data_IF_409253803874
#
_entry.id   IF_409253803874
#
_cell.length_a   1.000
_cell.length_b   1.000
_cell.length_c   1.000
_cell.angle_alpha   90.00
_cell.angle_beta   90.00
_cell.angle_gamma   90.00
#
_symmetry.space_group_name_H-M   'P 1'
#
loop_
_entity.id
_entity.type
_entity.pdbx_description
1 polymer ?
#
# COMPACT_ATOMS: atom_id res chain seq x y z
N UNK A 1 -49.21 14.83 -40.97
CA UNK A 1 -49.89 14.72 -39.35
C UNK A 1 -48.96 15.02 -38.45
N UNK A 2 -48.89 15.76 -38.20
CA UNK A 2 -48.06 16.63 -36.17
C UNK A 2 -48.88 15.62 -35.56
N UNK A 3 -47.93 15.48 -34.91
CA UNK A 3 -48.19 15.25 -32.68
C UNK A 3 -46.68 14.49 -32.37
N UNK A 4 -46.12 16.03 -31.80
CA UNK A 4 -46.73 16.17 -30.47
C UNK A 4 -45.39 15.55 -29.30
N UNK A 5 -44.91 16.50 -29.18
CA UNK A 5 -43.57 16.53 -28.05
C UNK A 5 -44.58 16.72 -27.17
N UNK A 6 -44.30 15.70 -25.76
CA UNK A 6 -44.09 15.41 -24.31
C UNK A 6 -42.93 16.30 -23.42
N UNK A 7 -43.69 17.80 -22.93
CA UNK A 7 -42.54 18.36 -22.01
C UNK A 7 -43.15 17.43 -20.62
N UNK A 8 -42.22 17.17 -19.66
CA UNK A 8 -42.24 16.99 -18.11
C UNK A 8 -42.13 18.18 -17.69
N UNK A 9 -42.97 18.36 -16.80
CA UNK A 9 -42.80 19.70 -15.58
C UNK A 9 -41.65 19.07 -14.73
N UNK A 10 -40.68 20.45 -14.37
CA UNK A 10 -39.98 20.35 -13.13
C UNK A 10 -40.90 21.02 -11.81
N UNK A 11 -41.28 20.12 -10.97
CA UNK A 11 -41.72 20.76 -9.39
C UNK A 11 -40.62 20.17 -8.44
N UNK A 12 -39.76 20.37 -7.62
CA UNK A 12 -39.69 21.59 -6.53
C UNK A 12 -40.93 20.63 -5.42
N UNK A 13 -40.30 20.16 -4.48
CA UNK A 13 -40.73 19.90 -3.04
C UNK A 13 -39.90 19.95 -1.74
N UNK A 14 -39.02 21.04 -1.06
CA UNK A 14 -38.66 21.28 -0.05
C UNK A 14 -39.36 20.80 1.32
N UNK A 15 -39.37 20.61 1.90
CA UNK A 15 -39.61 19.79 3.25
C UNK A 15 -39.31 19.75 4.15
N UNK A 16 -38.36 20.46 4.99
CA UNK A 16 -38.07 19.94 6.57
C UNK A 16 -38.37 19.01 7.43
N UNK A 17 -37.13 18.34 7.69
CA UNK A 17 -37.09 18.08 8.88
C UNK A 17 -36.16 17.58 9.84
N UNK A 18 -35.95 18.54 10.81
CA UNK A 18 -35.31 18.62 11.75
C UNK A 18 -35.31 17.57 13.16
N UNK A 19 -34.56 16.57 13.00
CA UNK A 19 -34.21 16.16 14.37
C UNK A 19 -32.79 16.09 14.88
N UNK A 20 -32.24 16.40 15.73
CA UNK A 20 -32.59 16.55 17.50
C UNK A 20 -31.55 15.41 17.62
N UNK A 21 -30.98 15.66 18.37
CA UNK A 21 -29.94 15.02 19.15
C UNK A 21 -29.51 13.53 19.15
N UNK A 22 -28.41 13.43 18.96
CA UNK A 22 -27.94 11.82 20.42
C UNK A 22 -26.31 12.19 20.23
N UNK A 23 -26.10 13.00 21.20
CA UNK A 23 -24.82 12.64 21.76
C UNK A 23 -24.10 11.35 21.97
N UNK A 24 -23.12 11.26 21.32
CA UNK A 24 -22.24 9.92 21.83
C UNK A 24 -20.98 10.28 22.10
N UNK A 25 -20.78 10.78 23.47
CA UNK A 25 -19.71 11.00 23.47
C UNK A 25 -18.32 9.91 24.02
N UNK A 26 -17.74 9.65 22.82
CA UNK A 26 -17.24 8.81 23.33
C UNK A 26 -15.38 9.74 24.25
N UNK A 27 -15.21 8.93 25.14
CA UNK A 27 -14.28 9.61 26.45
C UNK A 27 -12.36 8.84 25.50
N UNK A 28 -12.27 10.50 25.56
CA UNK A 28 -10.77 10.57 25.73
C UNK A 28 -10.11 10.08 27.05
N UNK A 29 -8.93 9.12 26.93
CA UNK A 29 -8.14 8.54 27.75
C UNK A 29 -7.33 9.61 27.78
N UNK A 30 -7.02 10.59 29.00
CA UNK A 30 -5.66 11.49 29.20
C UNK A 30 -4.40 10.60 29.96
N UNK A 31 -3.71 9.92 29.37
CA UNK A 31 -2.28 10.23 30.27
C UNK A 31 -0.97 10.49 28.80
N UNK A 32 -0.32 11.27 29.07
CA UNK A 32 1.13 11.56 29.04
C UNK A 32 1.56 12.70 29.43
N UNK A 33 1.40 13.34 30.57
CA UNK A 33 2.09 14.60 30.81
C UNK A 33 3.89 14.04 30.97
N UNK A 34 4.72 15.38 30.23
CA UNK A 34 6.18 15.16 30.60
C UNK A 34 6.91 14.37 30.59
N UNK A 35 7.87 14.93 29.68
CA UNK A 35 9.72 14.83 29.84
C UNK A 35 10.02 15.57 28.50
N UNK A 36 10.46 16.36 28.56
CA UNK A 36 12.17 16.67 28.25
C UNK A 36 12.46 18.19 28.64
N UNK A 37 13.27 17.99 28.77
CA UNK A 37 14.69 18.76 28.99
C UNK A 37 15.78 18.52 29.06
N UNK A 38 16.35 20.00 28.15
CA UNK A 38 17.93 20.27 27.63
C UNK A 38 18.49 19.15 27.64
N UNK A 39 19.35 19.24 26.16
CA UNK A 39 20.85 19.79 26.39
C UNK A 39 21.19 20.25 25.07
N UNK A 40 21.74 21.08 24.70
CA UNK A 40 22.37 21.99 23.79
C UNK A 40 23.89 21.74 24.14
N UNK A 41 24.71 21.55 23.04
CA UNK A 41 26.42 21.45 23.05
C UNK A 41 26.82 20.63 21.85
N UNK A 42 27.49 21.76 21.24
CA UNK A 42 28.29 20.95 19.97
C UNK A 42 30.05 21.01 20.23
N UNK A 43 30.31 20.31 19.11
CA UNK A 43 31.77 20.48 18.75
C UNK A 43 32.19 20.24 17.55
N UNK A 44 32.74 21.33 16.76
CA UNK A 44 33.72 21.01 15.37
C UNK A 44 34.86 20.47 15.80
N UNK A 45 34.86 19.00 15.14
CA UNK A 45 36.48 18.60 14.56
C UNK A 45 36.79 18.65 13.29
N UNK A 46 37.74 19.64 13.31
CA UNK A 46 38.27 19.71 11.60
C UNK A 46 39.01 18.12 11.66
N UNK A 47 38.78 17.39 10.23
CA UNK A 47 39.55 16.23 10.01
C UNK A 47 40.31 16.51 8.94
N UNK A 48 41.86 17.02 8.57
CA UNK A 48 42.35 16.80 6.72
C UNK A 48 42.74 15.32 6.76
N UNK A 49 42.26 14.89 5.74
CA UNK A 49 41.96 13.58 5.32
C UNK A 49 42.49 13.51 3.86
N UNK A 50 44.33 13.01 3.67
CA UNK A 50 44.71 13.30 2.65
C UNK A 50 44.60 11.93 2.02
N UNK A 51 43.71 11.78 1.20
CA UNK A 51 43.60 10.45 0.31
C UNK A 51 43.42 10.19 -1.42
N UNK A 52 44.49 9.63 -1.83
CA UNK A 52 44.38 9.65 -3.61
C UNK A 52 43.05 9.34 -3.95
N UNK A 53 42.97 9.58 -5.49
CA UNK A 53 41.45 9.69 -5.68
C UNK A 53 41.49 8.12 -6.04
N UNK A 54 41.93 7.05 -6.05
CA UNK A 54 41.54 5.60 -6.12
C UNK A 54 41.26 5.24 -5.25
N UNK A 55 41.59 5.43 -4.30
CA UNK A 55 41.23 5.07 -2.66
C UNK A 55 39.77 5.88 -2.35
N UNK A 56 39.45 6.95 -3.12
CA UNK A 56 37.81 7.77 -2.45
C UNK A 56 37.03 6.48 -3.47
N UNK A 57 37.21 5.98 -4.28
CA UNK A 57 36.24 4.88 -5.30
C UNK A 57 36.31 4.10 -4.40
N UNK A 58 36.79 3.19 -4.57
CA UNK A 58 36.78 1.60 -3.74
C UNK A 58 36.32 2.00 -2.22
N UNK A 59 36.67 3.09 -1.45
CA UNK A 59 35.69 3.43 -0.03
C UNK A 59 34.62 3.95 -0.29
N UNK A 60 34.14 4.45 -1.15
CA UNK A 60 32.85 5.06 -1.45
C UNK A 60 31.71 3.28 -1.61
N UNK A 61 32.18 2.56 -2.07
CA UNK A 61 30.80 1.09 -2.59
C UNK A 61 31.07 0.24 -1.34
N UNK A 62 32.42 0.48 -0.54
CA UNK A 62 32.03 0.34 0.73
C UNK A 62 30.87 0.83 1.57
N UNK A 63 31.68 1.96 1.80
CA UNK A 63 30.28 2.80 2.81
C UNK A 63 29.19 3.11 1.92
N UNK A 64 28.88 2.34 1.06
CA UNK A 64 27.54 2.69 0.47
C UNK A 64 26.90 1.60 0.58
N UNK A 65 27.53 0.66 0.53
CA UNK A 65 26.97 -0.94 0.33
C UNK A 65 26.72 -0.91 2.34
N UNK A 66 27.71 -0.37 3.08
CA UNK A 66 27.26 -0.23 4.58
C UNK A 66 26.78 0.88 5.45
N UNK A 67 25.99 1.50 4.06
CA UNK A 67 25.01 2.42 4.45
C UNK A 67 23.59 2.15 3.86
N UNK A 68 23.51 1.34 2.79
CA UNK A 68 22.10 0.62 2.52
C UNK A 68 22.53 -0.49 3.42
N UNK A 69 23.30 -1.45 3.87
CA UNK A 69 23.43 -2.18 5.23
C UNK A 69 22.62 -1.75 6.70
N UNK A 70 23.16 -0.71 6.75
CA UNK A 70 22.38 0.03 8.40
C UNK A 70 20.92 0.84 7.95
N UNK A 71 20.64 1.17 6.56
CA UNK A 71 19.32 1.86 6.07
C UNK A 71 18.19 0.27 6.52
N UNK A 72 18.83 -0.65 5.93
CA UNK A 72 18.54 -2.38 5.79
C UNK A 72 18.37 -2.84 7.27
N UNK A 73 18.87 -2.84 8.23
CA UNK A 73 19.50 -2.91 9.55
C UNK A 73 18.70 -2.42 10.55
N UNK A 74 18.54 -1.14 10.76
CA UNK A 74 17.63 -0.04 11.04
C UNK A 74 15.87 -1.02 10.81
N UNK A 75 15.75 -1.43 10.06
CA UNK A 75 14.22 -1.85 10.03
C UNK A 75 13.45 -0.81 9.27
N UNK A 76 12.11 -1.53 8.79
CA UNK A 76 11.05 -0.11 9.09
C UNK A 76 10.95 -0.29 10.66
N UNK A 77 10.58 1.27 11.40
CA UNK A 77 10.24 0.93 12.87
C UNK A 77 9.44 -0.23 13.04
N UNK A 78 8.99 -0.91 14.46
CA UNK A 78 8.37 -2.03 15.00
C UNK A 78 7.27 -1.96 14.34
N UNK A 79 6.77 -0.99 14.77
CA UNK A 79 5.25 -0.35 14.24
C UNK A 79 4.62 -0.81 12.67
N UNK A 80 5.50 -0.88 11.97
CA UNK A 80 5.35 -1.48 10.23
C UNK A 80 5.40 -2.62 10.20
N UNK A 81 5.69 -3.44 11.27
CA UNK A 81 6.31 -4.71 10.72
C UNK A 81 4.49 -5.61 10.57
N UNK A 82 3.82 -5.08 10.92
CA UNK A 82 2.41 -5.04 10.56
C UNK A 82 2.22 -4.54 8.98
N UNK A 83 2.26 -4.03 8.34
CA UNK A 83 2.00 -3.06 7.13
C UNK A 83 2.17 -3.76 6.24
N UNK A 84 1.70 -3.54 4.64
CA UNK A 84 1.86 -3.85 4.03
C UNK A 84 3.35 -3.04 3.45
N UNK A 85 3.60 -2.05 3.63
CA UNK A 85 4.97 -1.87 3.35
C UNK A 85 6.34 -3.05 3.89
N UNK A 86 5.89 -3.50 5.07
CA UNK A 86 6.84 -4.67 5.58
C UNK A 86 6.75 -5.80 4.34
N UNK A 87 5.79 -5.89 3.56
CA UNK A 87 6.02 -6.85 2.10
C UNK A 87 7.24 -5.93 1.15
N UNK A 88 6.66 -4.96 1.14
CA UNK A 88 7.60 -4.15 0.21
C UNK A 88 9.25 -4.18 0.52
N UNK A 89 9.35 -4.05 1.50
CA UNK A 89 10.71 -4.24 3.20
C UNK A 89 11.33 -5.60 2.68
N UNK A 90 10.14 -6.88 2.90
CA UNK A 90 10.99 -7.77 2.29
C UNK A 90 11.23 -8.29 0.68
N UNK A 91 10.40 -8.13 0.13
CA UNK A 91 10.81 -8.11 -1.26
C UNK A 91 12.02 -7.70 -1.61
N UNK A 92 12.27 -6.73 -1.02
CA UNK A 92 13.42 -5.72 -1.18
C UNK A 92 14.53 -6.28 -0.77
N UNK A 93 14.24 -6.53 0.38
CA UNK A 93 15.71 -7.57 1.67
C UNK A 93 16.02 -8.72 0.98
N UNK A 94 15.21 -9.15 0.60
CA UNK A 94 15.64 -10.89 0.28
C UNK A 94 15.62 -11.58 1.33
N UNK A 95 15.30 -10.97 2.03
CA UNK A 95 15.16 -11.84 3.87
C UNK A 95 14.65 -12.62 3.66
N UNK A 96 15.14 -13.58 3.85
CA UNK A 96 14.48 -15.46 4.27
C UNK A 96 14.49 -15.18 5.46
N UNK A 97 12.66 -15.21 5.84
CA UNK A 97 12.08 -14.79 7.30
C UNK A 97 13.00 -15.66 8.34
N UNK A 98 13.63 -15.09 9.08
CA UNK A 98 14.99 -15.17 9.43
C UNK A 98 15.11 -16.74 9.64
N UNK A 99 16.10 -17.24 8.82
CA UNK A 99 16.88 -18.71 8.95
C UNK A 99 16.65 -19.60 11.01
N UNK A 100 15.42 -19.36 11.28
CA UNK A 100 15.53 -20.42 12.41
C UNK A 100 14.78 -21.50 11.50
N UNK A 101 14.90 -22.94 12.88
CA UNK A 101 14.59 -24.19 12.12
C UNK A 101 12.44 -24.40 12.52
N UNK A 102 12.24 -23.45 12.30
CA UNK A 102 10.44 -23.22 11.39
C UNK A 102 10.91 -23.11 9.71
N UNK A 103 11.72 -23.03 8.87
CA UNK A 103 11.36 -22.67 7.60
C UNK A 103 11.28 -24.41 6.93
N UNK A 104 10.93 -25.00 7.56
CA UNK A 104 10.47 -26.86 7.42
C UNK A 104 9.06 -26.58 6.83
N UNK A 105 7.92 -25.84 7.96
CA UNK A 105 6.79 -26.26 8.16
C UNK A 105 5.81 -25.19 6.99
N UNK A 106 5.56 -26.15 6.04
CA UNK A 106 4.92 -25.50 4.92
C UNK A 106 3.68 -24.75 5.44
N UNK A 107 2.88 -24.92 4.51
CA UNK A 107 1.63 -24.07 4.60
C UNK A 107 0.40 -25.17 5.24
N UNK A 108 0.05 -24.68 6.41
CA UNK A 108 -0.97 -25.65 7.39
C UNK A 108 -2.27 -25.22 6.76
N UNK A 109 -2.44 -26.47 5.98
CA UNK A 109 -3.77 -26.80 5.00
C UNK A 109 -5.06 -27.06 5.65
N UNK A 110 -5.06 -28.05 7.02
CA UNK A 110 -5.52 -27.92 7.80
C UNK A 110 -6.55 -26.29 8.67
N UNK A 111 -5.37 -25.79 8.72
CA UNK A 111 -5.75 -24.08 9.36
C UNK A 111 -6.04 -23.10 7.95
N UNK A 112 -5.85 -23.30 7.03
CA UNK A 112 -5.79 -22.51 5.88
C UNK A 112 -5.89 -22.70 4.30
N UNK A 113 -6.83 -23.58 4.59
CA UNK A 113 -7.52 -25.04 3.21
C UNK A 113 -8.01 -24.33 2.04
N UNK A 114 -8.66 -23.04 1.71
CA UNK A 114 -8.33 -22.24 1.14
C UNK A 114 -6.89 -21.84 0.30
N UNK A 115 -5.80 -21.39 1.04
CA UNK A 115 -4.54 -21.10 0.39
C UNK A 115 -3.79 -22.41 0.10
N UNK A 116 -4.29 -23.27 0.17
CA UNK A 116 -3.59 -24.62 -0.74
C UNK A 116 -4.25 -25.22 -1.97
N UNK A 117 -5.60 -24.35 -2.16
CA UNK A 117 -6.47 -24.99 -3.39
C UNK A 117 -5.70 -23.92 -4.43
N UNK A 118 -6.68 -24.25 -5.80
CA UNK A 118 -6.34 -23.08 -6.80
C UNK A 118 -7.08 -21.85 -6.19
N UNK A 119 -6.81 -20.77 -6.56
CA UNK A 119 -5.69 -20.62 -7.89
C UNK A 119 -4.71 -20.15 -7.11
N UNK A 120 -4.51 -20.48 -5.46
CA UNK A 120 -2.96 -20.26 -4.52
C UNK A 120 -1.78 -21.30 -4.37
N UNK A 121 -2.69 -22.40 -4.46
CA UNK A 121 -1.58 -23.56 -3.72
C UNK A 121 -0.04 -23.64 -2.99
N UNK A 122 -0.60 -23.05 -2.48
CA UNK A 122 0.64 -22.31 -1.27
C UNK A 122 1.10 -23.45 -0.43
N UNK A 123 0.61 -24.10 -0.83
CA UNK A 123 1.28 -26.13 -0.17
C UNK A 123 2.10 -25.90 -0.95
N UNK A 124 2.41 -25.65 -2.42
CA UNK A 124 3.39 -25.94 -3.43
C UNK A 124 4.21 -24.84 -3.56
N UNK A 125 4.42 -24.11 -2.59
CA UNK A 125 5.15 -22.56 -2.69
C UNK A 125 6.95 -22.92 -2.39
N UNK A 126 7.57 -22.97 -3.30
CA UNK A 126 9.21 -23.34 -2.81
C UNK A 126 10.01 -21.97 -2.88
N UNK A 127 11.22 -22.00 -2.30
CA UNK A 127 12.17 -20.87 -2.35
C UNK A 127 12.18 -20.27 -3.65
N UNK A 128 11.99 -21.10 -5.29
CA UNK A 128 12.26 -20.56 -5.76
C UNK A 128 11.16 -19.38 -6.46
N UNK A 129 9.76 -19.75 -5.63
CA UNK A 129 8.96 -19.09 -6.31
C UNK A 129 8.89 -17.63 -5.53
N UNK A 130 9.64 -17.59 -4.36
CA UNK A 130 10.10 -16.20 -3.82
C UNK A 130 11.20 -15.28 -5.06
N UNK A 131 12.11 -16.18 -5.43
CA UNK A 131 12.91 -15.56 -6.08
C UNK A 131 12.53 -15.27 -7.69
N UNK A 132 11.75 -16.13 -8.01
CA UNK A 132 10.89 -15.83 -9.69
C UNK A 132 10.12 -14.55 -9.16
N UNK A 133 9.24 -14.25 -8.07
CA UNK A 133 8.72 -12.85 -7.49
C UNK A 133 10.03 -12.07 -7.36
N UNK A 134 10.59 -12.31 -6.72
CA UNK A 134 12.26 -10.91 -6.83
C UNK A 134 11.93 -10.61 -7.72
N UNK A 135 12.40 -11.17 -8.71
CA UNK A 135 12.91 -11.24 -10.34
C UNK A 135 12.29 -10.67 -11.44
N UNK A 136 11.16 -11.11 -11.15
CA UNK A 136 10.22 -10.57 -12.18
C UNK A 136 8.93 -9.95 -11.90
N UNK A 137 8.47 -10.29 -10.45
CA UNK A 137 7.71 -8.85 -9.45
C UNK A 137 6.45 -9.84 -9.51
N UNK A 138 5.34 -9.28 -9.41
CA UNK A 138 4.14 -9.61 -8.32
C UNK A 138 3.18 -10.18 -9.30
N UNK A 139 3.23 -9.70 -10.60
CA UNK A 139 2.38 -10.27 -11.36
C UNK A 139 2.76 -11.51 -12.20
N UNK A 140 2.12 -11.96 -13.03
CA UNK A 140 2.39 -13.33 -13.96
C UNK A 140 2.71 -12.51 -14.88
N UNK A 141 3.44 -13.33 -15.75
CA UNK A 141 4.51 -13.17 -17.09
C UNK A 141 3.32 -13.00 -18.07
N UNK A 142 2.40 -13.55 -18.20
CA UNK A 142 1.55 -13.27 -19.55
C UNK A 142 0.52 -11.81 -18.99
N UNK A 143 0.67 -11.46 -17.72
CA UNK A 143 0.31 -9.71 -17.65
C UNK A 143 -0.99 -9.98 -16.79
N UNK A 144 -1.07 -10.91 -15.94
CA UNK A 144 -2.54 -11.23 -15.21
C UNK A 144 -1.59 -10.93 -13.44
N UNK A 145 -2.66 -10.58 -12.71
CA UNK A 145 -2.57 -10.87 -11.32
C UNK A 145 -2.35 -12.15 -10.75
N UNK A 146 -1.17 -11.71 -9.87
CA UNK A 146 -0.29 -13.57 -9.44
C UNK A 146 -1.07 -13.80 -8.22
N UNK A 147 -2.14 -14.70 -7.51
CA UNK A 147 -2.67 -15.04 -6.60
C UNK A 147 -1.61 -15.77 -5.60
N UNK A 148 -0.82 -16.77 -6.53
CA UNK A 148 0.09 -17.14 -5.45
C UNK A 148 0.72 -16.48 -4.91
N UNK A 149 0.98 -15.33 -5.20
CA UNK A 149 2.08 -14.42 -4.66
C UNK A 149 1.29 -13.67 -3.08
N UNK A 150 0.50 -14.12 -2.67
CA UNK A 150 -0.48 -14.30 -1.25
C UNK A 150 0.13 -15.57 -0.63
N UNK A 151 0.78 -16.15 -1.40
CA UNK A 151 1.75 -17.44 -0.36
C UNK A 151 3.41 -17.25 0.09
N UNK A 152 3.37 -15.24 -0.45
CA UNK A 152 4.87 -15.52 0.27
C UNK A 152 4.93 -15.35 1.82
N UNK A 153 6.29 -15.48 2.55
CA UNK A 153 5.99 -15.94 4.16
C UNK A 153 5.74 -14.51 4.35
N UNK A 154 4.54 -14.19 5.37
CA UNK A 154 4.23 -13.18 6.24
C UNK A 154 3.04 -12.47 5.71
N UNK A 155 2.84 -13.24 4.88
CA UNK A 155 1.76 -12.48 4.11
C UNK A 155 0.12 -13.61 4.49
N UNK A 156 0.35 -15.14 5.18
CA UNK A 156 -0.58 -15.33 5.88
C UNK A 156 -1.73 -14.92 6.78
N UNK A 157 -0.98 -13.98 7.32
CA UNK A 157 -1.96 -13.16 8.15
C UNK A 157 -3.02 -12.57 7.40
N UNK A 158 -2.91 -12.49 6.13
CA UNK A 158 -4.03 -11.73 5.62
C UNK A 158 -4.79 -12.61 4.85
N UNK A 159 -4.65 -14.12 4.80
CA UNK A 159 -5.58 -14.91 4.57
C UNK A 159 -6.81 -15.02 5.19
N UNK A 160 -7.11 -15.09 6.24
CA UNK A 160 -8.44 -15.33 6.48
C UNK A 160 -9.42 -13.96 6.71
N UNK A 161 -8.54 -12.30 5.71
CA UNK A 161 -9.30 -11.62 5.73
C UNK A 161 -9.33 -10.89 4.14
N UNK A 162 -8.27 -11.12 3.90
CA UNK A 162 -8.57 -10.48 1.99
C UNK A 162 -8.34 -11.34 1.66
N UNK A 163 -7.62 -12.33 1.92
CA UNK A 163 -8.10 -13.72 0.78
C UNK A 163 -9.07 -14.43 0.65
N UNK A 164 -9.39 -14.69 1.88
CA UNK A 164 -10.60 -15.57 2.31
C UNK A 164 -11.96 -14.96 1.37
N UNK A 165 -12.31 -13.56 1.91
CA UNK A 165 -13.58 -12.76 2.24
C UNK A 165 -13.42 -12.17 0.87
N UNK A 166 -12.20 -11.42 0.53
CA UNK A 166 -12.50 -10.60 -0.87
C UNK A 166 -12.13 -11.72 -2.08
N UNK A 167 -11.30 -12.67 -1.63
CA UNK A 167 -11.01 -13.06 -3.43
C UNK A 167 -11.95 -14.41 -3.53
N UNK A 168 -11.45 -15.34 -2.43
CA UNK A 168 -12.07 -16.50 -2.66
C UNK A 168 -13.78 -16.31 -2.08
N UNK A 169 -14.42 -16.32 -0.97
CA UNK A 169 -15.69 -16.01 -0.79
C UNK A 169 -16.57 -14.50 -1.69
N UNK A 170 -15.93 -13.19 -2.11
CA UNK A 170 -16.13 -12.34 -3.22
C UNK A 170 -17.02 -11.61 -1.91
N UNK A 171 -16.71 -11.70 -0.70
CA UNK A 171 -17.47 -11.06 0.30
C UNK A 171 -16.62 -9.95 0.79
N UNK A 172 -16.92 -8.41 0.29
CA UNK A 172 -15.74 -7.69 0.13
C UNK A 172 -16.07 -6.90 1.17
N UNK A 173 -17.52 -7.22 1.65
CA UNK A 173 -17.50 -6.15 3.42
C UNK A 173 -16.85 -6.70 4.00
N UNK A 174 -17.40 -7.92 4.18
CA UNK A 174 -16.65 -8.79 5.14
C UNK A 174 -15.38 -9.03 5.48
N UNK A 175 -14.33 -8.20 4.57
CA UNK A 175 -12.88 -8.39 3.54
C UNK A 175 -12.66 -6.51 4.25
N UNK A 176 -13.70 -5.52 4.14
CA UNK A 176 -13.19 -4.91 4.62
C UNK A 176 -13.16 -4.52 5.98
N UNK A 177 -14.42 -5.29 6.83
CA UNK A 177 -14.20 -4.93 8.52
C UNK A 177 -13.52 -5.95 9.22
N UNK A 178 -12.72 -7.18 8.64
CA UNK A 178 -11.97 -8.21 9.18
C UNK A 178 -10.46 -7.70 8.99
N UNK A 179 -10.54 -6.47 7.81
CA UNK A 179 -9.10 -5.90 7.48
C UNK A 179 -8.93 -4.79 8.39
N UNK A 180 -10.36 -3.56 8.88
CA UNK A 180 -9.88 -2.80 9.59
C UNK A 180 -9.54 -2.86 11.12
N UNK A 181 -10.50 -4.38 11.74
CA UNK A 181 -10.05 -4.44 13.26
C UNK A 181 -8.46 -5.40 13.14
N UNK A 182 -8.33 -5.79 12.13
CA UNK A 182 -6.26 -6.23 11.73
C UNK A 182 -5.56 -4.99 11.93
N UNK A 183 -5.98 -3.87 11.34
CA UNK A 183 -4.94 -2.48 11.10
C UNK A 183 -4.60 -1.88 12.36
N UNK A 184 -6.34 -1.97 12.51
CA UNK A 184 -6.35 -0.91 14.31
C UNK A 184 -5.05 -1.94 15.15
N UNK A 185 -5.24 -3.15 15.65
CA UNK A 185 -4.67 -3.98 16.19
C UNK A 185 -3.30 -4.18 16.13
N UNK A 186 -2.78 -3.60 14.84
CA UNK A 186 -1.28 -3.66 13.96
C UNK A 186 -1.27 -2.14 14.33
N UNK A 187 -2.11 -1.20 14.53
CA UNK A 187 -1.62 0.24 14.67
C UNK A 187 -1.32 0.95 13.00
N UNK A 188 -1.82 0.21 12.47
CA UNK A 188 -1.44 0.70 10.32
C UNK A 188 -2.77 1.50 10.15
N UNK A 189 -3.42 1.86 10.91
CA UNK A 189 -5.05 2.58 10.41
C UNK A 189 -4.41 3.73 9.72
N UNK A 190 -3.39 4.45 10.33
CA UNK A 190 -2.98 6.02 9.82
C UNK A 190 -2.59 6.17 8.37
N UNK A 191 -2.12 4.16 7.51
CA UNK A 191 -1.35 4.45 7.45
C UNK A 191 -2.23 3.90 5.56
N UNK A 192 -3.17 3.20 6.19
CA UNK A 192 -4.72 2.48 5.00
C UNK A 192 -5.08 3.51 4.87
N UNK A 193 -5.98 4.43 5.98
CA UNK A 193 -6.75 5.91 5.70
C UNK A 193 -5.65 6.55 4.67
N UNK A 194 -4.75 7.32 4.97
CA UNK A 194 -3.85 8.13 4.26
C UNK A 194 -3.83 7.66 2.86
N UNK A 195 -3.29 5.94 2.25
CA UNK A 195 -3.64 5.67 0.88
C UNK A 195 -5.28 5.52 0.60
N UNK A 196 -6.30 5.30 1.49
CA UNK A 196 -7.26 5.38 1.06
C UNK A 196 -7.66 6.66 0.10
N UNK A 197 -7.44 7.75 0.74
CA UNK A 197 -7.22 9.11 0.48
C UNK A 197 -6.50 9.70 -0.69
N UNK A 198 -5.25 9.46 -0.95
CA UNK A 198 -4.12 9.77 -1.74
C UNK A 198 -4.30 9.18 -3.24
N UNK A 199 -5.15 7.63 -3.05
CA UNK A 199 -5.53 7.18 -4.06
C UNK A 199 -6.88 7.30 -4.72
N UNK A 200 -7.77 7.91 -4.40
CA UNK A 200 -8.92 8.54 -5.29
C UNK A 200 -10.02 7.22 -4.56
N UNK A 201 -9.64 6.46 -3.63
CA UNK A 201 -10.21 5.01 -3.51
C UNK A 201 -11.92 5.68 -2.94
N UNK A 202 -12.09 6.34 -2.04
CA UNK A 202 -13.13 6.94 -1.98
C UNK A 202 -14.11 7.86 -2.71
N UNK A 203 -13.71 8.02 -3.94
CA UNK A 203 -14.05 8.45 -5.23
C UNK A 203 -14.59 8.12 -6.10
N UNK A 204 -14.20 6.80 -6.03
CA UNK A 204 -13.90 5.49 -7.22
C UNK A 204 -15.93 5.03 -7.24
N UNK A 205 -16.07 5.48 -8.02
CA UNK A 205 -17.32 5.44 -8.22
C UNK A 205 -17.96 3.17 -9.31
N UNK A 206 -16.64 3.39 -10.12
CA UNK A 206 -17.05 2.29 -10.47
C UNK A 206 -16.83 1.03 -9.50
N UNK A 207 -16.06 0.59 -8.76
CA UNK A 207 -16.24 -0.58 -8.00
C UNK A 207 -17.43 -0.16 -7.03
N UNK A 208 -18.03 -1.34 -7.05
CA UNK A 208 -18.93 -1.83 -6.33
C UNK A 208 -18.47 -3.22 -5.22
N UNK A 209 -20.07 -3.58 -4.66
CA UNK A 209 -19.64 -4.50 -3.29
C UNK A 209 -19.50 -5.89 -4.49
N UNK A 210 -19.87 -6.00 -5.70
CA UNK A 210 -20.08 -7.22 -6.52
C UNK A 210 -19.08 -6.96 -7.64
N UNK A 211 -17.97 -6.06 -7.61
CA UNK A 211 -16.53 -5.77 -8.29
C UNK A 211 -15.71 -7.21 -8.28
N UNK A 212 -15.65 -7.75 -9.74
CA UNK A 212 -14.94 -8.83 -9.95
C UNK A 212 -13.09 -8.66 -9.52
N UNK A 213 -12.60 -9.63 -9.80
CA UNK A 213 -10.61 -10.07 -10.52
C UNK A 213 -10.66 -9.39 -11.81
N UNK A 214 -11.37 -9.55 -12.21
CA UNK A 214 -11.49 -8.92 -14.04
C UNK A 214 -12.10 -7.50 -14.37
N UNK A 215 -12.81 -6.99 -13.57
CA UNK A 215 -13.09 -5.54 -13.26
C UNK A 215 -12.18 -4.73 -12.68
N UNK A 216 -11.27 -5.22 -11.69
CA UNK A 216 -10.08 -5.33 -10.89
C UNK A 216 -9.73 -4.90 -12.15
N UNK A 217 -8.62 -5.70 -13.06
CA UNK A 217 -7.57 -5.83 -14.03
C UNK A 217 -8.65 -4.52 -15.16
N UNK A 218 -9.17 -4.44 -15.38
CA UNK A 218 -9.61 -3.11 -16.66
C UNK A 218 -9.66 -1.75 -15.46
N UNK A 219 -9.90 -1.95 -14.12
CA UNK A 219 -9.64 -0.82 -13.37
C UNK A 219 -8.01 -0.45 -13.14
N UNK A 220 -7.13 -1.16 -13.24
CA UNK A 220 -5.35 -1.13 -13.37
C UNK A 220 -5.39 -0.97 -14.85
N UNK A 221 -5.57 -1.42 -16.06
CA UNK A 221 -5.45 -0.75 -17.24
C UNK A 221 -5.71 0.53 -17.29
N UNK A 222 -6.62 0.79 -17.43
CA UNK A 222 -7.12 2.28 -17.51
C UNK A 222 -6.05 2.90 -16.68
N UNK A 223 -6.00 2.78 -15.39
CA UNK A 223 -5.51 3.74 -14.25
C UNK A 223 -3.92 3.55 -14.62
N UNK A 224 -2.86 2.90 -14.77
CA UNK A 224 -1.88 2.47 -15.03
C UNK A 224 -1.22 3.09 -16.71
N UNK A 225 -1.92 2.79 -17.57
CA UNK A 225 -2.26 3.73 -19.18
C UNK A 225 -1.71 2.01 -19.86
N UNK A 226 -2.69 1.01 -19.04
CA UNK A 226 -2.97 -0.69 -19.98
C UNK A 226 -1.98 -1.20 -19.17
N UNK A 227 -1.46 -2.68 -19.80
CA UNK A 227 -1.64 -3.69 -18.58
C UNK A 227 -0.27 -3.81 -18.15
N UNK A 228 0.81 -3.25 -19.14
CA UNK A 228 2.12 -3.40 -18.67
C UNK A 228 2.80 -2.30 -17.47
N UNK A 229 2.07 -1.15 -17.51
CA UNK A 229 1.97 -0.20 -16.53
C UNK A 229 1.73 -0.65 -14.76
N UNK A 230 1.25 -1.92 -14.68
CA UNK A 230 1.39 -2.29 -13.16
C UNK A 230 1.66 -3.58 -13.27
N UNK A 231 1.89 -4.12 -14.33
CA UNK A 231 2.43 -6.16 -14.50
C UNK A 231 4.05 -5.98 -14.65
N UNK A 232 4.42 -4.72 -15.19
CA UNK A 232 5.82 -4.71 -15.30
C UNK A 232 6.81 -3.35 -14.64
N UNK A 233 8.11 -3.72 -14.61
CA UNK A 233 9.02 -2.75 -13.58
C UNK A 233 8.47 -3.03 -12.31
N UNK A 234 8.05 -3.78 -11.57
CA UNK A 234 7.57 -3.33 -10.68
C UNK A 234 8.87 -3.39 -9.14
N UNK A 235 9.68 -4.41 -9.19
CA UNK A 235 10.91 -4.08 -8.53
C UNK A 235 11.86 -3.13 -8.83
N UNK A 236 12.09 -3.17 -10.30
CA UNK A 236 12.84 -1.83 -10.57
C UNK A 236 11.99 -0.19 -9.73
N UNK A 237 10.70 -0.32 -9.93
CA UNK A 237 10.23 0.73 -9.32
C UNK A 237 10.44 0.78 -7.66
N UNK A 238 10.05 -0.45 -7.26
CA UNK A 238 10.43 -0.73 -5.41
C UNK A 238 11.72 -0.10 -5.33
N UNK A 239 13.04 -0.58 -6.21
CA UNK A 239 14.01 -0.29 -5.76
C UNK A 239 14.53 0.89 -5.88
N UNK A 240 13.52 1.74 -7.38
CA UNK A 240 14.10 3.11 -7.10
C UNK A 240 13.73 3.64 -5.94
N UNK A 241 12.24 3.33 -5.55
CA UNK A 241 11.53 4.02 -4.26
C UNK A 241 12.31 3.76 -2.83
N UNK A 242 12.53 2.52 -2.92
CA UNK A 242 13.66 2.02 -1.52
C UNK A 242 14.91 2.92 -1.47
N UNK A 243 15.49 3.26 -2.66
CA UNK A 243 16.93 3.87 -2.83
C UNK A 243 17.42 5.10 -2.42
N UNK A 244 16.05 5.62 -2.18
CA UNK A 244 15.54 7.28 -1.47
C UNK A 244 15.78 7.65 -0.03
N UNK A 245 16.96 7.04 0.43
CA UNK A 245 16.52 6.75 2.44
C UNK A 245 16.78 8.24 3.02
N UNK A 246 17.09 9.01 2.74
CA UNK A 246 16.20 10.70 3.19
C UNK A 246 14.85 10.60 2.99
N UNK A 247 14.17 10.26 2.52
CA UNK A 247 12.85 10.49 1.93
C UNK A 247 11.69 9.86 2.40
N UNK A 248 12.16 8.27 2.47
CA UNK A 248 10.84 7.33 3.13
C UNK A 248 10.43 7.80 4.80
N UNK A 249 11.19 8.43 5.71
CA UNK A 249 11.15 8.81 6.56
C UNK A 249 10.14 9.95 7.03
N UNK A 250 10.27 10.72 5.88
CA UNK A 250 9.40 11.95 5.90
C UNK A 250 8.19 12.04 4.90
N UNK A 251 7.98 10.67 3.78
CA UNK A 251 6.86 9.99 3.53
C UNK A 251 5.90 9.33 3.94
N UNK A 252 6.52 8.56 4.66
CA UNK A 252 5.66 7.31 5.79
C UNK A 252 6.06 7.77 7.58
N UNK A 253 4.45 7.90 7.71
CA UNK A 253 4.55 7.91 9.35
C UNK A 253 3.62 7.53 10.27
N UNK A 254 3.82 6.94 11.34
CA UNK A 254 2.71 5.73 11.80
C UNK A 254 1.65 7.11 12.65
N UNK A 255 1.84 8.04 12.41
CA UNK A 255 1.11 8.91 13.34
C UNK A 255 0.25 10.11 12.11
N UNK A 256 1.13 10.28 10.73
CA UNK A 256 0.25 11.28 9.78
C UNK A 256 -0.01 10.04 8.31
N UNK A 257 0.31 8.79 8.33
CA UNK A 257 0.11 7.91 7.04
C UNK A 257 1.17 8.14 6.16
N UNK A 258 0.87 8.03 4.86
CA UNK A 258 1.85 8.45 3.83
C UNK A 258 1.47 9.70 3.27
N UNK A 259 2.37 10.76 3.39
CA UNK A 259 2.27 12.10 2.87
C UNK A 259 2.23 12.32 1.23
N UNK A 260 2.71 10.93 0.27
CA UNK A 260 3.04 11.44 -1.26
C UNK A 260 2.16 10.48 -1.70
N UNK A 261 1.67 10.91 -2.73
CA UNK A 261 0.89 9.95 -3.89
C UNK A 261 2.16 8.50 -4.24
N UNK A 262 3.13 8.97 -4.67
CA UNK A 262 4.76 8.15 -5.17
C UNK A 262 4.34 6.63 -4.29
N UNK A 263 4.45 6.55 -3.12
CA UNK A 263 4.60 5.55 -2.08
C UNK A 263 3.21 4.84 -2.22
N UNK A 264 2.06 5.31 -2.73
CA UNK A 264 0.59 5.26 -2.37
C UNK A 264 0.56 4.36 -3.83
N UNK A 265 0.98 5.01 -4.80
CA UNK A 265 0.76 4.25 -6.34
C UNK A 265 1.32 2.77 -6.51
N UNK A 266 2.99 3.12 -6.02
CA UNK A 266 3.27 1.39 -6.11
C UNK A 266 2.33 0.36 -4.97
N UNK A 267 2.12 0.34 -4.02
CA UNK A 267 1.12 -0.07 -3.49
C UNK A 267 -0.10 -0.41 -4.19
N UNK A 268 -0.49 0.51 -4.71
CA UNK A 268 -1.64 0.32 -5.98
C UNK A 268 -1.60 -0.69 -6.36
N UNK A 269 -0.05 -0.46 -7.71
CA UNK A 269 0.20 -1.25 -8.87
C UNK A 269 0.31 -3.19 -7.77
N UNK A 270 1.32 -3.08 -7.17
CA UNK A 270 1.03 -4.14 -5.97
C UNK A 270 -0.39 -4.81 -5.80
N UNK A 271 -1.52 -3.98 -5.41
CA UNK A 271 -2.42 -4.62 -5.02
C UNK A 271 -3.43 -4.93 -6.61
N UNK A 272 -2.90 -4.44 -7.76
CA UNK A 272 -3.20 -4.76 -8.59
C UNK A 272 -2.28 -6.07 -9.31
N UNK A 273 -1.61 -6.31 -9.37
CA UNK A 273 -0.67 -7.68 -9.01
C UNK A 273 -0.87 -8.80 -8.46
N UNK A 274 -1.23 -8.10 -7.11
CA UNK A 274 -1.91 -9.24 -6.39
C UNK A 274 -3.19 -9.82 -6.43
N UNK A 275 -3.81 -8.77 -6.99
CA UNK A 275 -5.33 -9.04 -7.53
C UNK A 275 -6.64 -8.49 -6.56
N UNK A 276 -5.73 -7.83 -5.80
CA UNK A 276 -6.45 -7.31 -4.78
C UNK A 276 -7.44 -5.53 -4.57
N UNK A 277 -6.38 -5.05 -5.66
CA UNK A 277 -7.22 -3.87 -5.56
C UNK A 277 -8.18 -3.28 -5.77
N UNK A 278 -9.64 -4.09 -6.33
CA UNK A 278 -10.97 -4.22 -5.66
C UNK A 278 -11.43 -4.00 -4.53
N UNK A 279 -10.70 -5.21 -3.39
CA UNK A 279 -10.72 -4.98 -2.15
C UNK A 279 -10.60 -3.91 -1.81
N UNK A 280 -9.05 -3.21 -1.92
CA UNK A 280 -8.65 -2.02 -1.29
C UNK A 280 -10.15 -0.73 -1.63
N UNK A 281 -10.48 -0.58 -2.83
CA UNK A 281 -11.62 0.48 -2.51
C UNK A 281 -12.21 -0.14 -2.33
N UNK A 282 -13.11 -0.82 -1.96
CA UNK A 282 -13.93 -1.52 -1.23
C UNK A 282 -13.76 -1.43 0.30
N UNK A 283 -12.75 -1.94 0.62
CA UNK A 283 -12.42 -1.88 2.17
C UNK A 283 -12.46 -0.21 2.77
N UNK A 284 -11.53 0.95 1.79
CA UNK A 284 -11.71 2.45 2.06
C UNK A 284 -12.99 2.46 1.85
N UNK A 285 -13.87 2.38 1.44
CA UNK A 285 -15.21 2.82 0.98
C UNK A 285 -15.95 2.23 2.10
N UNK A 286 -16.03 1.30 2.77
CA UNK A 286 -16.41 0.74 3.96
C UNK A 286 -16.29 1.29 5.12
N UNK A 287 -15.04 1.90 5.47
CA UNK A 287 -14.13 2.13 6.77
C UNK A 287 -14.10 3.53 6.61
N UNK A 288 -12.64 3.98 5.99
CA UNK A 288 -12.51 5.44 6.36
C UNK A 288 -13.05 6.38 6.04
N UNK A 289 -13.55 5.92 4.71
CA UNK A 289 -13.85 7.19 3.89
C UNK A 289 -15.45 7.67 4.22
N UNK A 290 -15.78 6.94 5.73
CA UNK A 290 -16.96 7.38 6.27
C UNK A 290 -16.78 7.89 7.49
N UNK A 291 -15.70 7.85 7.91
CA UNK A 291 -14.72 8.09 9.45
C UNK A 291 -14.81 9.55 9.45
N UNK A 292 -15.81 10.39 9.79
CA UNK A 292 -15.09 11.79 10.51
C UNK A 292 -14.11 12.51 10.53
N UNK A 293 -13.08 11.36 11.41
CA UNK A 293 -12.01 11.57 12.20
C UNK A 293 -10.93 11.63 10.95
N UNK A 294 -10.83 10.57 10.12
CA UNK A 294 -10.31 10.16 8.98
C UNK A 294 -10.68 11.25 7.81
N UNK A 295 -11.98 11.21 6.99
CA UNK A 295 -12.67 12.22 6.74
C UNK A 295 -11.55 13.72 6.97
N UNK A 296 -11.86 13.72 8.07
CA UNK A 296 -11.29 15.95 8.35
C UNK A 296 -10.17 15.49 8.15
N UNK A 297 -9.25 14.61 8.53
CA UNK A 297 -7.71 14.15 8.79
C UNK A 297 -7.40 14.33 7.29
N UNK A 298 -7.49 13.40 6.28
CA UNK A 298 -6.75 12.64 5.17
C UNK A 298 -7.49 13.35 3.94
N UNK A 299 -9.05 14.06 3.90
CA UNK A 299 -9.59 14.37 2.88
C UNK A 299 -8.88 15.48 1.61
N UNK A 300 -8.11 15.90 2.45
CA UNK A 300 -6.99 17.01 1.24
C UNK A 300 -5.94 15.92 0.32
N UNK A 301 -5.38 15.00 0.97
CA UNK A 301 -4.73 14.22 0.32
C UNK A 301 -5.98 13.51 -1.07
N UNK A 302 -7.02 13.81 -1.01
CA UNK A 302 -7.77 13.40 -2.21
C UNK A 302 -7.40 13.75 -3.68
N UNK A 303 -7.20 13.18 -4.65
CA UNK A 303 -6.32 13.35 -6.15
C UNK A 303 -8.10 14.71 -6.46
N UNK A 304 -7.68 15.83 -7.54
CA UNK A 304 -8.16 16.58 -7.66
C UNK A 304 -9.98 15.71 -8.84
N UNK A 305 -9.73 14.96 -9.32
CA UNK A 305 -10.30 13.95 -10.17
C UNK A 305 -10.54 12.72 -9.35
N UNK A 306 -12.03 12.53 -9.88
CA UNK A 306 -12.15 10.96 -9.03
C UNK A 306 -11.51 9.82 -9.30
N UNK A 307 -11.59 8.70 -8.22
CA UNK A 307 -10.30 7.80 -8.31
C UNK A 307 -10.40 6.76 -9.80
N UNK A 308 -12.09 7.02 -9.95
CA UNK A 308 -11.84 5.71 -11.54
C UNK A 308 -12.06 6.89 -12.37
N UNK A 309 -11.26 7.82 -12.56
CA UNK A 309 -10.97 8.74 -13.84
C UNK A 309 -9.70 9.30 -13.71
N UNK A 310 -8.77 8.60 -12.44
CA UNK A 310 -7.43 9.21 -12.18
C UNK A 310 -6.37 8.05 -13.51
N UNK A 311 -5.54 8.99 -14.25
CA UNK A 311 -4.83 8.41 -14.71
C UNK A 311 -3.35 8.57 -14.16
N UNK A 312 -2.88 7.64 -14.10
CA UNK A 312 -1.19 7.53 -13.26
C UNK A 312 -0.08 6.77 -14.36
N UNK A 313 -0.01 7.24 -16.13
CA UNK A 313 0.60 6.76 -17.14
C UNK A 313 2.37 6.57 -16.25
N UNK A 314 3.29 5.10 -16.26
CA UNK A 314 4.36 5.23 -16.40
C UNK A 314 5.06 6.40 -15.31
N UNK A 315 5.69 5.83 -14.10
CA UNK A 315 6.65 6.42 -13.71
C UNK A 315 8.19 7.10 -13.87
N UNK A 316 8.65 6.29 -15.04
CA UNK A 316 9.58 6.28 -15.92
C UNK A 316 9.71 8.03 -16.36
N UNK A 317 8.69 8.33 -16.98
CA UNK A 317 8.94 9.87 -17.23
C UNK A 317 8.66 10.55 -16.46
N UNK A 318 8.48 10.63 -15.30
CA UNK A 318 8.05 11.77 -13.67
C UNK A 318 9.59 11.26 -13.17
N UNK A 319 10.01 10.50 -13.18
CA UNK A 319 11.62 10.38 -12.61
C UNK A 319 12.18 10.82 -13.46
N UNK A 320 12.39 10.13 -14.30
CA UNK A 320 13.40 11.25 -16.07
C UNK A 320 13.04 12.92 -15.74
N UNK A 321 12.41 13.10 -15.46
CA UNK A 321 12.49 14.99 -15.16
C UNK A 321 12.78 15.59 -13.95
N UNK A 322 12.78 14.35 -12.75
CA UNK A 322 13.50 14.95 -11.46
C UNK A 322 14.83 14.78 -11.51
N UNK A 323 15.42 13.82 -12.29
CA UNK A 323 16.86 13.34 -12.56
C UNK A 323 17.31 14.65 -13.64
N UNK A 324 16.96 15.06 -14.23
CA UNK A 324 17.06 16.14 -15.20
C UNK A 324 16.77 17.80 -14.19
N UNK A 325 16.08 17.82 -12.69
CA UNK A 325 15.69 19.39 -12.16
C UNK A 325 17.17 19.72 -11.35
N UNK A 326 17.51 18.59 -10.67
CA UNK A 326 19.14 18.75 -9.60
C UNK A 326 20.41 18.40 -10.77
N UNK A 327 20.28 19.05 -12.07
CA UNK A 327 21.53 19.32 -12.76
C UNK A 327 21.18 21.00 -12.87
#
# INVERSE_FOLDING_TARGET
KTSQSGIVPKRALALLLTRRHSDMAWAASPQRALVCGVLCAGAAVGLRVNKTAAQLEEASAEEFFASLGRVLEQGLPAEFNTSRLRILADLQSGRQGGGGPEEEEGYDCEKLPHMCKAPFHCDQWTHQDTLDLRMHGLATTDGHPNLRSWCMPGLERYAASVVKECVVNKDLRQSSKLQLTRTFNDWADELDASYCFAEGHCTNAVASDFTTVTDMENMCDYRFGGRRGWTRNFVNNLKRLMDMPRSLNTWVSAKSGISTQRITRILSKMSCAQGTFHCDIQYCKHTYCRDEYYVSKYSHLLPPVPGHLMQDPDMSKEVAALETADV
#
